data_IF_071127770800
#
_entry.id   IF_071127770800
#
_cell.length_a   1.000
_cell.length_b   1.000
_cell.length_c   1.000
_cell.angle_alpha   90.00
_cell.angle_beta   90.00
_cell.angle_gamma   90.00
#
_symmetry.space_group_name_H-M   'P 1'
#
loop_
_entity.id
_entity.type
_entity.pdbx_description
1 polymer ?
#
# COMPACT_ATOMS: atom_id res chain seq x y z
N UNK A 1 8.79 19.82 18.77
CA UNK A 1 7.92 18.56 19.11
C UNK A 1 8.83 17.08 18.90
N UNK A 2 7.84 15.94 19.72
CA UNK A 2 8.68 14.99 19.89
C UNK A 2 8.74 14.80 18.71
N UNK A 3 9.45 13.56 18.11
CA UNK A 3 9.49 12.55 17.30
C UNK A 3 8.37 11.62 16.84
N UNK A 4 8.19 10.87 15.86
CA UNK A 4 7.15 9.96 15.83
C UNK A 4 7.53 8.81 15.02
N UNK A 5 7.40 7.55 16.02
CA UNK A 5 7.47 6.19 15.22
C UNK A 5 6.13 5.73 15.41
N UNK A 6 5.71 5.43 13.81
CA UNK A 6 5.08 4.30 13.52
C UNK A 6 5.12 2.53 13.88
N UNK A 7 4.95 1.70 14.24
CA UNK A 7 5.25 0.55 14.40
C UNK A 7 3.77 -0.50 13.83
N UNK A 8 3.62 -1.25 12.93
CA UNK A 8 2.87 -1.66 12.06
C UNK A 8 2.80 -3.09 12.79
N UNK A 9 1.79 -3.83 12.74
CA UNK A 9 1.85 -5.43 12.98
C UNK A 9 1.52 -5.71 11.24
N UNK A 10 2.32 -6.07 10.83
CA UNK A 10 2.53 -6.72 9.55
C UNK A 10 1.21 -8.27 9.27
N UNK A 11 1.50 -9.04 9.95
CA UNK A 11 0.62 -9.96 10.05
C UNK A 11 -1.11 -9.65 9.55
N UNK A 12 -1.34 -9.02 10.64
CA UNK A 12 -2.48 -8.66 11.31
C UNK A 12 -3.19 -7.60 9.60
N UNK A 13 -2.34 -6.64 9.77
CA UNK A 13 -2.69 -5.64 8.72
C UNK A 13 -2.67 -5.70 7.17
N UNK A 14 -1.83 -7.01 6.89
CA UNK A 14 -2.16 -8.00 5.52
C UNK A 14 -3.00 -8.93 5.86
N UNK A 15 -3.28 -9.61 6.76
CA UNK A 15 -4.83 -10.11 6.81
C UNK A 15 -5.90 -9.58 6.90
N UNK A 16 -6.28 -8.22 7.37
CA UNK A 16 -7.09 -7.14 7.29
C UNK A 16 -7.30 -6.72 5.70
N UNK A 17 -5.99 -6.49 5.34
CA UNK A 17 -6.28 -6.12 3.76
C UNK A 17 -6.63 -7.34 3.00
N UNK A 18 -6.46 -8.56 3.19
CA UNK A 18 -6.71 -9.58 2.55
C UNK A 18 -8.37 -9.87 2.38
N UNK A 19 -9.28 -9.78 3.36
CA UNK A 19 -10.54 -9.81 3.54
C UNK A 19 -11.31 -8.72 3.33
N UNK A 20 -10.46 -7.69 3.09
CA UNK A 20 -11.16 -6.13 3.70
C UNK A 20 -11.02 -5.97 1.91
N UNK A 21 -10.32 -6.27 1.15
CA UNK A 21 -10.33 -6.10 -0.53
C UNK A 21 -11.03 -7.06 -1.35
N UNK A 22 -11.44 -6.81 -2.14
CA UNK A 22 -11.84 -7.64 -3.09
C UNK A 22 -10.63 -8.42 -4.09
N UNK A 23 -10.79 -9.82 -4.39
CA UNK A 23 -9.62 -10.45 -4.86
C UNK A 23 -9.48 -9.61 -6.08
N UNK A 24 -7.77 -8.98 -5.92
CA UNK A 24 -7.12 -8.70 -7.24
C UNK A 24 -6.05 -8.75 -7.85
N UNK A 25 -5.81 -9.04 -9.12
CA UNK A 25 -4.90 -10.20 -9.22
C UNK A 25 -3.90 -9.72 -10.62
N UNK A 26 -2.80 -9.56 -10.56
CA UNK A 26 -1.72 -8.83 -11.79
C UNK A 26 -1.67 -9.47 -13.23
N UNK A 27 -1.08 -9.30 -14.16
CA UNK A 27 -1.02 -10.07 -15.39
C UNK A 27 -0.47 -11.26 -14.91
N UNK A 28 0.34 -11.54 -14.52
CA UNK A 28 0.79 -12.71 -13.53
C UNK A 28 0.38 -13.98 -13.44
N UNK A 29 -0.98 -13.53 -13.01
CA UNK A 29 -1.93 -14.45 -12.06
C UNK A 29 -1.49 -14.41 -10.01
N UNK A 30 -0.82 -13.29 -9.72
CA UNK A 30 -0.30 -13.59 -8.89
C UNK A 30 -1.44 -12.06 -7.75
N UNK A 31 -2.13 -13.05 -6.88
CA UNK A 31 -2.68 -12.21 -5.80
C UNK A 31 -2.59 -11.25 -5.28
N UNK A 32 -3.20 -9.70 -4.95
CA UNK A 32 -2.38 -8.73 -5.03
C UNK A 32 -3.32 -8.13 -4.48
N UNK A 33 -4.58 -8.11 -3.89
CA UNK A 33 -5.56 -7.66 -2.82
C UNK A 33 -4.59 -6.93 -1.36
N UNK A 34 -3.87 -8.07 -0.94
CA UNK A 34 -3.78 -8.21 0.59
C UNK A 34 -2.79 -6.60 0.60
N UNK A 35 -1.65 -7.04 -0.64
CA UNK A 35 -0.35 -5.92 -0.59
C UNK A 35 -1.05 -4.67 -1.03
N UNK A 36 -2.32 -4.30 -2.04
CA UNK A 36 -2.75 -3.11 -2.14
C UNK A 36 -3.40 -2.62 -0.91
N UNK A 37 -4.36 -3.33 -0.19
CA UNK A 37 -5.08 -2.85 0.56
C UNK A 37 -4.03 -2.60 1.92
N UNK A 38 -2.81 -3.46 2.37
CA UNK A 38 -1.85 -2.99 3.44
C UNK A 38 -1.29 -1.49 3.26
N UNK A 39 -0.49 -1.24 1.87
CA UNK A 39 -0.01 -0.03 1.49
C UNK A 39 -1.53 0.83 1.81
N UNK A 40 -2.67 0.87 1.37
CA UNK A 40 -3.38 1.73 1.45
C UNK A 40 -3.62 2.27 2.84
N UNK A 41 -3.59 1.39 4.20
CA UNK A 41 -3.63 1.42 5.51
C UNK A 41 -2.11 2.16 5.66
N UNK A 42 -1.09 1.57 5.24
CA UNK A 42 0.09 1.84 5.63
C UNK A 42 0.47 3.22 5.13
N UNK A 43 0.26 4.07 4.08
CA UNK A 43 0.40 5.39 3.57
C UNK A 43 -0.87 6.16 4.43
N UNK A 44 -2.25 5.74 4.26
CA UNK A 44 -2.66 6.85 4.99
C UNK A 44 -2.15 7.32 6.48
N UNK A 45 -1.84 6.23 7.57
CA UNK A 45 -0.91 6.53 8.51
C UNK A 45 0.09 7.55 8.33
N UNK A 46 0.87 7.43 7.82
CA UNK A 46 2.03 7.75 7.17
C UNK A 46 1.91 9.64 6.72
N UNK A 47 0.48 9.62 5.75
CA UNK A 47 0.76 11.36 5.47
C UNK A 47 -0.62 11.72 6.66
N UNK A 48 -1.25 11.04 7.32
CA UNK A 48 -1.60 11.41 9.05
C UNK A 48 -1.11 12.12 9.81
N UNK A 49 -0.30 10.90 9.84
CA UNK A 49 0.81 11.21 11.24
C UNK A 49 2.17 11.61 10.88
N UNK A 50 2.67 11.48 9.83
CA UNK A 50 3.71 12.65 9.28
C UNK A 50 5.01 12.13 10.12
N UNK A 51 5.02 10.94 10.43
CA UNK A 51 6.16 10.08 11.33
C UNK A 51 7.89 10.54 11.04
N UNK A 52 8.82 10.79 12.00
CA UNK A 52 10.01 10.86 11.17
C UNK A 52 10.45 8.91 11.53
N UNK A 53 9.85 8.34 11.79
CA UNK A 53 10.22 6.83 11.70
C UNK A 53 8.94 5.81 11.66
N UNK A 54 9.57 4.66 10.89
CA UNK A 54 8.55 3.50 10.62
C UNK A 54 8.99 2.31 10.63
N UNK A 55 8.49 0.87 11.40
CA UNK A 55 8.98 -0.11 11.36
C UNK A 55 7.79 -1.35 10.81
N UNK A 56 7.88 -2.31 10.45
CA UNK A 56 7.04 -3.60 10.10
C UNK A 56 7.36 -4.37 11.42
N UNK A 57 6.76 -4.93 11.58
CA UNK A 57 6.41 -6.46 12.67
C UNK A 57 6.02 -7.51 12.06
N UNK A 58 6.61 -8.55 11.81
CA UNK A 58 6.43 -9.90 11.28
C UNK A 58 6.43 -10.76 11.98
N UNK A 59 5.19 -11.89 12.64
CA UNK A 59 5.37 -12.99 13.09
C UNK A 59 6.59 -13.87 12.14
N UNK A 60 7.29 -14.85 12.42
CA UNK A 60 8.23 -15.80 11.56
C UNK A 60 6.85 -17.61 11.85
N UNK A 61 7.51 -18.45 11.12
CA UNK A 61 6.77 -19.78 11.59
C UNK A 61 7.12 -20.72 12.54
N UNK A 62 8.45 -20.30 13.31
CA UNK A 62 9.30 -21.01 14.36
C UNK A 62 7.66 -20.87 15.73
N UNK A 63 7.84 -22.47 16.20
CA UNK A 63 7.30 -22.17 17.43
C UNK A 63 7.87 -21.02 18.34
N UNK A 64 6.90 -20.24 19.15
CA UNK A 64 7.42 -19.68 20.30
C UNK A 64 7.33 -19.26 21.71
N UNK A 65 7.63 -19.11 22.45
CA UNK A 65 8.19 -19.51 24.14
C UNK A 65 6.61 -19.77 24.35
N UNK A 66 5.68 -19.31 24.24
CA UNK A 66 3.99 -19.24 24.10
C UNK A 66 3.78 -20.81 23.83
N UNK A 67 3.88 -21.25 22.81
CA UNK A 67 4.18 -23.26 22.24
C UNK A 67 4.69 -23.68 22.84
N UNK A 68 5.73 -23.49 23.58
CA UNK A 68 6.76 -24.04 24.61
C UNK A 68 5.85 -24.90 25.72
N UNK A 69 5.53 -23.33 26.19
CA UNK A 69 4.68 -23.18 27.68
C UNK A 69 2.96 -24.48 27.39
N UNK A 70 2.38 -24.04 26.58
CA UNK A 70 0.83 -24.76 25.67
C UNK A 70 0.87 -25.12 24.95
N UNK A 71 1.39 -26.44 24.32
CA UNK A 71 0.81 -27.05 23.09
C UNK A 71 0.08 -26.66 22.49
N UNK A 72 -1.33 -26.20 23.18
CA UNK A 72 -2.59 -25.89 22.40
C UNK A 72 -2.90 -24.62 22.13
N UNK A 73 -1.53 -23.57 22.75
CA UNK A 73 -1.71 -21.88 22.68
C UNK A 73 -1.99 -21.84 20.09
N UNK A 74 -3.22 -21.13 20.28
CA UNK A 74 -3.80 -20.64 19.10
C UNK A 74 -3.79 -21.99 18.04
N UNK A 75 -3.76 -23.59 18.87
CA UNK A 75 -4.04 -24.75 17.54
C UNK A 75 -5.69 -24.65 17.03
N UNK A 76 -6.45 -23.51 17.60
CA UNK A 76 -7.96 -23.30 16.95
C UNK A 76 -7.87 -22.86 15.73
N UNK A 77 -6.36 -22.17 15.37
CA UNK A 77 -6.85 -20.97 14.13
C UNK A 77 -6.69 -22.00 13.12
N UNK A 78 -7.51 -21.28 11.83
CA UNK A 78 -7.32 -22.02 10.54
C UNK A 78 -6.52 -21.47 10.14
N UNK A 79 -5.81 -22.60 9.51
CA UNK A 79 -4.79 -22.25 8.25
C UNK A 79 -5.21 -20.61 7.39
N UNK A 80 -3.84 -20.37 7.30
CA UNK A 80 -3.75 -18.66 6.49
C UNK A 80 -4.12 -19.47 5.25
N UNK A 81 -5.27 -18.27 4.50
CA UNK A 81 -5.31 -18.69 3.09
C UNK A 81 -4.72 -18.82 1.98
N UNK A 82 -4.10 -19.83 0.99
CA UNK A 82 -3.26 -20.13 0.27
C UNK A 82 -2.66 -18.78 -0.79
N UNK A 83 -3.66 -17.84 -0.74
CA UNK A 83 -3.44 -16.71 -1.79
C UNK A 83 -3.25 -15.71 -0.80
N UNK A 84 -3.37 -15.46 0.27
CA UNK A 84 -2.60 -14.54 1.45
C UNK A 84 -1.57 -14.84 1.53
N UNK A 85 -1.33 -16.70 1.69
CA UNK A 85 0.16 -16.61 2.20
C UNK A 85 1.53 -16.60 1.14
N UNK A 86 0.45 -16.57 -0.38
CA UNK A 86 1.64 -16.22 -1.32
C UNK A 86 2.28 -14.85 -1.55
N UNK A 87 1.21 -14.01 -0.97
CA UNK A 87 1.46 -12.51 -0.62
C UNK A 87 2.05 -12.41 0.63
N UNK A 88 2.72 -12.59 1.73
CA UNK A 88 3.72 -12.39 2.85
C UNK A 88 5.05 -12.34 2.05
N UNK A 89 5.73 -13.28 1.75
CA UNK A 89 6.96 -12.48 1.48
C UNK A 89 7.26 -11.67 -0.08
N UNK A 90 6.11 -11.49 -1.00
CA UNK A 90 5.97 -10.48 -1.61
C UNK A 90 5.68 -8.65 -1.02
N UNK A 91 5.08 -8.61 0.14
CA UNK A 91 5.15 -7.43 0.90
C UNK A 91 6.13 -7.32 1.75
N UNK A 92 6.83 -8.08 1.98
CA UNK A 92 8.30 -7.72 2.66
C UNK A 92 9.47 -7.83 1.72
N UNK A 93 9.16 -8.17 0.47
CA UNK A 93 10.30 -7.68 -0.50
C UNK A 93 10.02 -6.23 -1.03
N UNK A 94 8.41 -5.93 -1.12
CA UNK A 94 8.03 -4.50 -1.64
C UNK A 94 8.29 -3.77 -0.19
N UNK A 95 8.80 -3.72 0.85
CA UNK A 95 8.98 -2.83 1.90
C UNK A 95 10.26 -2.96 1.93
N UNK A 96 10.99 -4.16 1.68
CA UNK A 96 12.51 -4.14 1.56
C UNK A 96 12.69 -2.97 0.24
N UNK A 97 12.23 -3.09 -0.52
CA UNK A 97 12.18 -2.06 -1.76
C UNK A 97 12.61 -0.70 -1.72
N UNK A 98 11.38 -0.57 -0.83
CA UNK A 98 10.81 0.89 -0.36
C UNK A 98 11.56 1.35 1.28
N UNK A 99 13.06 1.13 1.39
CA UNK A 99 13.54 1.07 2.56
C UNK A 99 13.15 0.53 3.61
N UNK A 100 11.84 0.43 3.90
CA UNK A 100 11.31 0.31 5.38
C UNK A 100 11.58 -1.27 6.31
N UNK A 101 12.22 -0.42 7.62
CA UNK A 101 12.52 -1.21 8.81
C UNK A 101 11.72 -2.53 8.57
N UNK A 102 12.01 -3.66 8.79
CA UNK A 102 11.33 -5.00 9.09
C UNK A 102 11.86 -5.76 9.56
N UNK A 103 11.12 -5.92 11.04
CA UNK A 103 11.69 -7.17 12.33
C UNK A 103 11.21 -8.03 12.78
N UNK A 104 11.84 -9.11 12.65
CA UNK A 104 11.17 -10.44 13.14
C UNK A 104 12.18 -10.60 14.26
N UNK A 105 11.62 -11.85 14.90
CA UNK A 105 12.55 -12.54 15.89
C UNK A 105 12.33 -14.33 16.15
N UNK A 106 12.87 -15.04 15.66
CA UNK A 106 12.75 -16.54 16.17
C UNK A 106 12.30 -16.71 17.51
N UNK A 107 11.70 -17.56 18.38
CA UNK A 107 11.04 -17.83 18.99
C UNK A 107 10.05 -16.59 19.96
N UNK A 108 9.41 -15.28 19.32
CA UNK A 108 8.68 -14.57 19.73
C UNK A 108 7.92 -13.96 18.59
N UNK A 109 6.77 -13.35 19.22
CA UNK A 109 5.91 -12.70 18.35
C UNK A 109 5.80 -11.16 17.91
N UNK A 110 4.72 -11.08 16.49
CA UNK A 110 4.75 -10.01 16.33
C UNK A 110 4.86 -8.86 17.40
N UNK A 111 3.77 -8.66 17.83
CA UNK A 111 3.00 -8.01 19.39
C UNK A 111 4.30 -8.07 20.31
N UNK A 112 4.94 -8.94 20.82
CA UNK A 112 6.14 -8.88 21.58
C UNK A 112 7.57 -8.07 21.05
N UNK A 113 7.76 -7.91 19.68
CA UNK A 113 8.53 -6.78 18.90
C UNK A 113 8.04 -6.00 18.96
N UNK A 114 6.87 -5.29 18.97
CA UNK A 114 5.77 -4.11 18.58
C UNK A 114 6.53 -3.40 20.13
N UNK A 115 5.96 -4.29 21.46
CA UNK A 115 5.87 -3.71 22.42
C UNK A 115 6.97 -3.26 23.00
N UNK A 116 8.32 -4.08 22.80
CA UNK A 116 9.29 -4.05 23.15
C UNK A 116 9.91 -3.00 22.40
N UNK A 117 9.70 -2.73 21.54
CA UNK A 117 10.36 -1.47 20.47
C UNK A 117 9.49 -0.04 21.21
N UNK A 118 7.84 -0.13 20.80
CA UNK A 118 7.45 0.96 21.70
C UNK A 118 7.76 1.42 23.27
N UNK A 119 7.63 0.44 24.20
CA UNK A 119 8.12 0.98 25.27
C UNK A 119 9.85 1.54 25.40
N UNK A 120 10.71 1.35 24.69
CA UNK A 120 11.74 1.31 24.31
C UNK A 120 12.00 2.85 23.77
N UNK A 121 11.63 3.06 22.85
CA UNK A 121 11.52 4.08 22.25
C UNK A 121 10.56 5.03 22.61
N UNK A 122 9.51 5.38 23.50
CA UNK A 122 8.90 5.66 24.04
C UNK A 122 9.86 6.56 25.69
N UNK A 123 10.24 5.61 25.79
CA UNK A 123 11.34 5.56 27.42
C UNK A 123 12.29 6.63 26.52
N UNK A 124 12.54 6.76 25.09
CA UNK A 124 13.72 7.82 24.60
C UNK A 124 13.19 9.36 24.53
N UNK A 125 11.70 9.25 24.49
CA UNK A 125 10.99 10.54 24.58
C UNK A 125 10.19 10.60 23.00
N UNK A 126 9.81 9.23 22.57
CA UNK A 126 9.32 9.28 21.07
C UNK A 126 7.68 9.04 21.71
N UNK A 127 6.75 10.08 20.58
CA UNK A 127 5.30 9.21 20.60
C UNK A 127 4.98 8.16 19.49
N UNK A 128 5.09 7.00 20.06
CA UNK A 128 4.48 6.22 18.94
C UNK A 128 3.16 5.92 19.36
N UNK A 129 3.04 5.58 17.48
CA UNK A 129 1.53 4.86 17.57
C UNK A 129 1.73 3.05 16.78
N UNK A 130 1.49 2.55 17.45
CA UNK A 130 0.92 1.15 17.13
C UNK A 130 -0.09 0.73 16.57
N UNK A 131 -0.18 0.22 15.37
CA UNK A 131 -1.03 0.05 14.31
C UNK A 131 -1.33 -1.56 14.09
N UNK A 132 -2.32 -2.06 14.55
CA UNK A 132 -2.80 -3.37 14.79
C UNK A 132 -4.38 -3.63 14.57
N UNK A 133 -4.77 -4.95 14.08
CA UNK A 133 -6.12 -5.41 14.14
C UNK A 133 -6.14 -5.66 15.65
N UNK A 134 -5.26 -6.15 16.53
CA UNK A 134 -5.63 -7.12 17.38
C UNK A 134 -5.27 -6.09 18.81
N UNK A 135 -6.69 -6.60 19.98
CA UNK A 135 -6.71 -5.91 20.77
C UNK A 135 -6.08 -5.98 21.78
N UNK A 136 -5.30 -7.30 21.91
CA UNK A 136 -4.43 -7.69 23.32
C UNK A 136 -3.35 -6.64 23.17
N UNK A 137 -2.74 -5.95 21.98
CA UNK A 137 -1.85 -4.40 21.97
C UNK A 137 -2.72 -3.66 23.06
N UNK A 138 -3.86 -3.50 23.39
CA UNK A 138 -4.04 -2.59 24.10
C UNK A 138 -3.61 -2.50 25.31
N UNK A 139 -3.03 -3.36 26.01
CA UNK A 139 -1.97 -3.44 27.11
C UNK A 139 -0.80 -2.93 26.95
N UNK A 140 -0.37 -2.04 26.15
CA UNK A 140 0.74 -1.50 25.73
C UNK A 140 0.53 -0.05 25.55
N UNK A 141 -0.42 0.26 25.44
CA UNK A 141 -1.41 1.98 25.91
C UNK A 141 -0.59 2.51 26.96
N UNK A 142 -0.04 3.91 26.78
CA UNK A 142 0.62 4.81 27.41
C UNK A 142 0.43 6.10 27.07
N UNK A 143 0.97 6.74 27.55
CA UNK A 143 0.93 8.38 27.54
C UNK A 143 1.24 8.84 25.87
N UNK A 144 2.51 7.79 26.07
CA UNK A 144 3.43 8.11 24.56
C UNK A 144 3.20 6.97 23.67
N UNK A 145 2.51 6.29 24.24
CA UNK A 145 1.76 5.11 23.26
C UNK A 145 0.41 4.47 22.95
N UNK A 146 0.20 5.51 21.24
CA UNK A 146 -0.92 5.04 21.69
C UNK A 146 -1.35 3.91 20.23
N UNK A 147 -2.52 3.04 20.59
CA UNK A 147 -2.77 2.53 19.89
C UNK A 147 -4.54 2.17 18.53
N UNK A 148 -3.60 2.03 17.80
CA UNK A 148 -4.37 2.05 16.48
C UNK A 148 -5.45 1.60 15.36
N UNK A 149 -6.68 1.07 16.03
CA UNK A 149 -7.31 -0.08 15.38
C UNK A 149 -7.87 0.38 14.38
N UNK A 150 -7.29 -0.14 12.81
CA UNK A 150 -8.26 0.40 11.52
C UNK A 150 -9.29 -0.96 11.96
N UNK A 151 -10.74 -0.28 11.38
CA UNK A 151 -12.01 -0.80 11.25
C UNK A 151 -12.17 -0.51 9.84
N UNK A 152 -12.96 -2.03 8.86
CA UNK A 152 -13.80 -1.40 7.78
C UNK A 152 -15.60 -1.77 8.50
N UNK A 153 -15.88 -0.82 7.89
CA UNK A 153 -17.23 -0.51 8.44
C UNK A 153 -18.13 -0.45 7.14
N UNK A 154 -19.04 -0.54 6.11
CA UNK A 154 -19.99 -0.64 5.37
C UNK A 154 -19.00 0.01 3.81
N UNK A 155 -17.66 -0.38 4.05
CA UNK A 155 -16.44 -0.04 3.01
C UNK A 155 -15.44 0.97 3.19
N UNK A 156 -16.01 1.66 4.09
CA UNK A 156 -15.09 2.62 4.68
C UNK A 156 -13.81 2.36 5.71
N UNK A 157 -13.20 2.43 5.89
CA UNK A 157 -11.98 2.25 6.61
C UNK A 157 -12.26 3.21 7.56
N UNK A 158 -12.53 3.34 9.26
CA UNK A 158 -12.50 4.35 10.16
C UNK A 158 -11.22 3.27 10.99
N UNK A 159 -10.78 4.51 12.10
CA UNK A 159 -9.72 3.83 12.96
C UNK A 159 -10.05 4.29 14.42
N UNK A 160 -10.13 3.34 15.35
CA UNK A 160 -10.23 3.42 16.52
C UNK A 160 -8.66 4.16 17.59
N UNK A 161 -8.47 5.08 18.19
CA UNK A 161 -7.34 5.40 18.77
C UNK A 161 -7.52 4.44 20.30
N UNK A 162 -6.44 4.46 20.50
CA UNK A 162 -6.64 4.19 22.11
C UNK A 162 -5.78 5.05 22.92
N UNK A 163 -5.40 5.67 23.77
CA UNK A 163 -4.64 5.78 25.04
C UNK A 163 -5.28 5.21 26.82
N UNK A 164 -4.76 5.49 27.25
CA UNK A 164 -5.22 4.40 28.74
C UNK A 164 -6.50 4.65 28.88
N UNK A 165 -6.49 6.31 29.11
CA UNK A 165 -8.47 6.56 28.95
C UNK A 165 -9.42 5.67 28.71
N UNK A 166 -9.21 5.63 26.90
CA UNK A 166 -9.88 5.29 26.38
C UNK A 166 -10.41 3.69 26.48
N UNK A 167 -9.32 2.80 27.02
CA UNK A 167 -8.76 1.66 27.45
C UNK A 167 -9.52 1.44 28.55
N UNK A 168 -9.50 2.53 29.60
CA UNK A 168 -10.63 2.40 30.69
C UNK A 168 -11.82 2.61 30.97
N UNK A 169 -11.99 3.42 29.91
CA UNK A 169 -13.66 3.79 28.88
C UNK A 169 -14.67 2.81 28.85
N UNK A 170 -13.70 1.77 27.76
CA UNK A 170 -14.09 1.07 27.28
C UNK A 170 -14.58 -0.68 28.24
N UNK A 171 -13.45 -0.85 28.97
CA UNK A 171 -13.19 -2.12 29.42
C UNK A 171 -13.23 -1.96 30.59
N UNK A 172 -13.68 -0.83 31.28
CA UNK A 172 -13.50 -0.72 33.00
C UNK A 172 -11.75 -1.01 33.70
N UNK A 173 -11.26 -1.40 32.89
CA UNK A 173 -9.85 -1.35 33.72
C UNK A 173 -8.65 -0.67 32.78
N UNK A 174 -7.60 -0.92 33.25
CA UNK A 174 -6.51 -0.06 33.05
C UNK A 174 -5.77 -0.85 32.02
N UNK A 175 -4.51 -0.08 30.79
CA UNK A 175 -4.02 -1.12 30.18
C UNK A 175 -3.64 -2.60 30.60
N UNK A 176 -2.65 -2.40 31.93
CA UNK A 176 -2.33 -3.18 32.59
C UNK A 176 -2.90 -4.37 33.44
N UNK A 177 -4.26 -3.51 33.66
CA UNK A 177 -4.75 -4.76 34.45
C UNK A 177 -6.03 -5.16 33.15
N UNK A 178 -5.88 -4.99 31.99
CA UNK A 178 -6.60 -5.62 30.47
C UNK A 178 -5.76 -6.89 30.70
N UNK A 179 -4.38 -7.13 30.90
CA UNK A 179 -3.81 -8.79 31.05
C UNK A 179 -4.73 -9.38 32.44
N UNK A 180 -4.33 -9.23 33.36
CA UNK A 180 -5.53 -9.71 34.21
C UNK A 180 -6.67 -10.25 34.20
N UNK A 181 -7.60 -9.14 33.24
CA UNK A 181 -8.91 -9.59 32.91
C UNK A 181 -9.21 -10.17 31.74
N UNK A 182 -8.06 -10.41 30.79
CA UNK A 182 -7.50 -11.50 29.69
C UNK A 182 -7.36 -12.87 30.08
N UNK A 183 -6.54 -12.91 31.32
CA UNK A 183 -6.20 -14.08 32.03
C UNK A 183 -7.32 -14.58 33.15
N UNK A 184 -8.51 -14.08 33.05
CA UNK A 184 -9.49 -14.34 34.02
C UNK A 184 -10.61 -15.06 32.89
N UNK A 185 -11.15 -14.31 31.30
CA UNK A 185 -11.81 -14.58 30.64
C UNK A 185 -11.24 -15.49 29.93
N UNK A 186 -10.19 -15.68 29.56
CA UNK A 186 -9.37 -16.35 27.95
C UNK A 186 -9.68 -15.65 27.43
N UNK A 187 -9.06 -15.90 25.81
CA UNK A 187 -9.17 -16.16 24.36
C UNK A 187 -9.48 -17.21 23.56
N UNK A 188 -10.65 -16.96 23.19
CA UNK A 188 -11.29 -18.16 22.20
C UNK A 188 -10.01 -18.43 21.11
N UNK A 189 -9.57 -16.65 20.41
CA UNK A 189 -9.21 -16.89 19.17
C UNK A 189 -7.75 -17.53 19.00
N UNK A 190 -7.42 -17.66 20.31
CA UNK A 190 -5.93 -17.95 20.90
C UNK A 190 -5.35 -18.77 21.79
N UNK A 191 -6.82 -19.60 22.21
CA UNK A 191 -6.86 -21.13 22.85
C UNK A 191 -6.49 -20.58 24.42
N UNK A 192 -6.75 -19.57 24.94
CA UNK A 192 -6.49 -19.24 26.25
C UNK A 192 -7.56 -19.66 26.79
N UNK A 193 -6.99 -20.58 27.90
CA UNK A 193 -8.29 -21.12 28.31
C UNK A 193 -9.27 -19.98 29.76
N UNK A 194 -8.28 -19.39 30.27
CA UNK A 194 -8.93 -18.63 31.59
C UNK A 194 -9.72 -19.40 32.30
N UNK A 195 -10.73 -18.65 33.39
CA UNK A 195 -11.48 -19.41 34.02
C UNK A 195 -12.71 -19.85 33.48
N UNK A 196 -13.30 -21.20 33.40
CA UNK A 196 -14.67 -21.86 32.76
C UNK A 196 -15.59 -20.75 33.67
N UNK A 197 -16.34 -20.58 32.12
CA UNK A 197 -17.91 -18.95 32.67
C UNK A 197 -17.58 -17.99 33.10
N UNK A 198 -16.25 -17.47 33.18
CA UNK A 198 -16.06 -16.06 33.63
C UNK A 198 -15.79 -15.22 32.64
N UNK A 199 -16.81 -14.28 31.79
CA UNK A 199 -16.84 -13.70 31.01
C UNK A 199 -16.56 -12.13 31.07
N UNK A 200 -16.67 -11.37 29.75
CA UNK A 200 -15.45 -9.91 30.06
C UNK A 200 -16.48 -9.13 31.60
N UNK A 201 -17.91 -9.11 31.47
CA UNK A 201 -18.36 -8.48 32.62
C UNK A 201 -18.38 -9.11 33.68
N UNK A 202 -17.52 -9.97 34.42
CA UNK A 202 -17.63 -10.60 35.59
C UNK A 202 -15.77 -10.48 35.53
N UNK A 203 -14.87 -10.77 34.55
CA UNK A 203 -13.91 -10.00 34.69
C UNK A 203 -13.28 -9.04 35.15
N UNK A 204 -14.03 -8.27 34.11
CA UNK A 204 -13.93 -6.38 34.36
C UNK A 204 -14.81 -6.28 36.31
N UNK A 205 -15.67 -6.81 36.53
CA UNK A 205 -15.72 -6.19 37.80
C UNK A 205 -14.78 -7.00 38.71
N UNK A 206 -14.71 -8.09 38.91
CA UNK A 206 -13.53 -8.74 39.59
C UNK A 206 -12.07 -7.71 39.54
N UNK A 207 -11.67 -7.98 38.38
CA UNK A 207 -10.22 -6.25 38.51
C UNK A 207 -10.31 -5.49 38.65
N UNK A 208 -11.36 -4.50 37.97
CA UNK A 208 -11.67 -3.21 39.02
C UNK A 208 -11.65 -3.09 40.15
N UNK A 209 -12.34 -4.57 41.37
CA UNK A 209 -12.24 -4.94 42.68
C UNK A 209 -11.04 -4.75 42.84
N UNK A 210 -10.18 -5.80 42.48
CA UNK A 210 -8.78 -6.39 43.60
C UNK A 210 -7.87 -6.31 42.23
N UNK A 211 -7.79 -5.68 41.82
CA UNK A 211 -6.57 -4.91 40.33
C UNK A 211 -5.98 -6.41 39.71
N UNK A 212 -5.73 -7.40 40.16
CA UNK A 212 -4.92 -8.41 39.69
C UNK A 212 -5.21 -9.81 40.23
N UNK A 213 -4.81 -10.87 39.82
CA UNK A 213 -4.94 -12.31 39.69
C UNK A 213 -4.80 -12.68 41.19
N UNK A 214 -3.61 -12.04 41.52
CA UNK A 214 -2.21 -12.70 42.07
C UNK A 214 -3.77 -12.03 43.71
N UNK A 215 -4.53 -10.82 43.62
CA UNK A 215 -5.07 -10.08 45.16
C UNK A 215 -6.37 -11.10 44.95
N UNK A 216 -6.75 -11.45 44.13
CA UNK A 216 -8.03 -12.23 43.79
C UNK A 216 -7.74 -14.07 44.43
N UNK A 217 -6.71 -14.16 44.28
CA UNK A 217 -6.42 -15.26 44.92
C UNK A 217 -6.26 -15.24 46.02
N UNK A 218 -6.02 -14.11 46.95
CA UNK A 218 -5.67 -14.21 48.41
C UNK A 218 -7.18 -13.59 48.68
N UNK A 219 -8.09 -13.39 48.17
CA UNK A 219 -9.61 -12.93 48.49
C UNK A 219 -10.53 -14.11 47.85
N UNK A 220 -10.20 -14.87 47.78
CA UNK A 220 -10.84 -16.18 47.21
C UNK A 220 -12.19 -16.12 47.79
N UNK A 221 -12.37 -16.34 48.94
CA UNK A 221 -13.75 -16.89 49.98
C UNK A 221 -14.53 -15.33 49.75
N UNK A 222 -14.57 -14.88 49.33
CA UNK A 222 -15.32 -12.84 49.28
C UNK A 222 -15.43 -12.83 47.50
N UNK A 223 -14.93 -13.73 47.06
CA UNK A 223 -15.76 -13.36 45.45
C UNK A 223 -17.07 -13.25 45.44
N UNK A 224 -17.63 -12.55 44.40
CA UNK A 224 -18.95 -12.73 44.24
C UNK A 224 -18.89 -12.37 42.53
N UNK A 225 -19.49 -13.16 41.41
CA UNK A 225 -21.03 -14.28 42.32
C UNK A 225 -20.13 -15.94 42.78
N UNK A 226 -20.85 -16.24 43.21
CA UNK A 226 -20.54 -17.81 43.75
C UNK A 226 -19.75 -19.33 42.24
N UNK A 227 -20.53 -18.39 41.76
CA UNK A 227 -20.15 -19.22 39.98
C UNK A 227 -18.58 -18.87 39.74
N UNK A 228 -18.60 -17.64 39.90
CA UNK A 228 -16.82 -17.33 39.55
C UNK A 228 -16.04 -17.53 40.80
N UNK A 229 -16.17 -17.43 42.16
CA UNK A 229 -15.33 -17.96 43.15
C UNK A 229 -15.41 -19.45 42.87
N UNK A 230 -15.99 -20.05 42.61
CA UNK A 230 -16.06 -22.02 42.40
C UNK A 230 -14.70 -21.80 41.20
N UNK A 231 -15.32 -20.77 40.15
CA UNK A 231 -14.57 -21.52 38.99
C UNK A 231 -13.19 -21.21 38.82
N UNK A 232 -12.66 -20.07 39.45
CA UNK A 232 -11.65 -19.33 39.89
C UNK A 232 -10.55 -20.05 41.06
N UNK A 233 -11.02 -20.64 41.87
CA UNK A 233 -10.77 -21.45 43.40
C UNK A 233 -10.23 -22.70 42.85
N UNK A 234 -10.76 -23.10 41.84
CA UNK A 234 -10.71 -24.76 41.69
C UNK A 234 -9.41 -24.62 39.96
N UNK A 235 -9.27 -23.23 39.32
CA UNK A 235 -8.54 -23.54 37.92
C UNK A 235 -7.67 -22.52 38.59
N UNK A 236 -6.82 -22.17 39.84
CA UNK A 236 -5.79 -21.42 39.64
C UNK A 236 -4.52 -21.33 39.05
N UNK A 237 -4.18 -22.24 38.74
CA UNK A 237 -2.88 -22.81 37.75
C UNK A 237 -3.23 -22.44 36.62
N UNK A 238 -4.29 -22.57 35.94
CA UNK A 238 -4.82 -22.43 34.63
C UNK A 238 -4.84 -20.89 34.64
N UNK A 239 -5.71 -20.20 35.25
CA UNK A 239 -5.62 -18.69 35.47
C UNK A 239 -4.18 -18.14 35.06
N UNK A 240 -3.24 -18.89 36.03
CA UNK A 240 -1.74 -17.95 35.99
C UNK A 240 -1.19 -18.34 34.33
N UNK A 241 -1.49 -19.41 34.00
CA UNK A 241 -1.25 -19.90 32.40
C UNK A 241 -1.93 -19.09 31.70
N UNK A 242 -2.89 -18.76 31.67
CA UNK A 242 -3.42 -17.60 30.92
C UNK A 242 -3.28 -16.24 31.20
N UNK A 243 -2.73 -15.60 32.17
CA UNK A 243 -2.20 -14.56 32.33
C UNK A 243 -0.89 -14.50 31.74
N UNK A 244 0.31 -15.61 31.94
CA UNK A 244 1.34 -15.57 31.08
C UNK A 244 1.20 -15.77 29.47
N UNK A 245 0.29 -16.74 28.81
CA UNK A 245 -0.09 -16.17 27.58
C UNK A 245 -0.58 -15.29 26.61
N UNK A 246 -1.56 -14.23 27.35
CA UNK A 246 -1.80 -13.18 27.25
C UNK A 246 -0.56 -11.81 27.58
N UNK A 247 0.46 -11.95 28.29
CA UNK A 247 0.99 -11.20 28.52
C UNK A 247 1.91 -10.81 27.34
N UNK A 248 2.36 -9.43 26.94
CA UNK A 248 3.41 -9.08 25.76
C UNK A 248 4.60 -9.33 26.44
N UNK A 249 5.32 -9.41 26.09
CA UNK A 249 6.87 -9.74 26.11
C UNK A 249 7.39 -8.64 25.82
N UNK A 250 7.90 -7.02 26.54
CA UNK A 250 8.41 -6.26 26.20
C UNK A 250 10.01 -5.97 26.40
N UNK A 251 10.76 -6.93 26.66
CA UNK A 251 12.04 -7.29 27.19
C UNK A 251 12.86 -8.30 25.54
N UNK A 252 12.24 -8.36 24.79
CA UNK A 252 12.57 -9.10 23.72
C UNK A 252 13.84 -8.39 23.37
N UNK A 253 15.14 -9.39 23.13
CA UNK A 253 16.55 -9.80 23.22
C UNK A 253 16.55 -9.36 20.89
N UNK A 254 16.01 -8.53 20.74
CA UNK A 254 15.87 -7.85 19.56
C UNK A 254 16.99 -6.46 19.22
N UNK A 255 17.23 -6.81 18.20
CA UNK A 255 18.40 -5.86 17.95
C UNK A 255 17.79 -4.72 16.81
N UNK A 256 17.63 -3.96 17.64
CA UNK A 256 16.89 -2.81 16.85
C UNK A 256 17.57 -1.55 16.83
N UNK A 257 17.91 -0.62 15.25
CA UNK A 257 18.49 0.64 15.19
C UNK A 257 17.10 1.61 14.73
N UNK A 258 17.37 2.43 15.65
CA UNK A 258 15.81 3.48 15.59
C UNK A 258 16.21 4.41 14.09
N UNK A 259 17.55 4.19 14.16
CA UNK A 259 18.09 5.49 13.18
C UNK A 259 17.73 4.82 11.63
N UNK A 260 17.85 3.23 11.35
CA UNK A 260 17.24 2.35 10.10
C UNK A 260 16.60 2.43 9.98
N UNK A 261 14.88 2.93 10.93
CA UNK A 261 13.70 2.94 10.40
C UNK A 261 13.41 4.58 10.27
N UNK A 262 14.42 5.68 10.11
CA UNK A 262 14.23 7.05 9.49
C UNK A 262 13.32 6.79 8.55
N UNK A 263 12.23 8.00 8.52
CA UNK A 263 11.40 8.14 7.39
C UNK A 263 12.20 9.04 6.31
N UNK A 264 12.12 7.81 4.73
CA UNK A 264 12.81 8.88 3.67
C UNK A 264 13.24 7.66 2.69
N UNK A 265 13.11 7.85 1.46
CA UNK A 265 13.38 7.16 0.49
C UNK A 265 12.34 6.10 0.03
N UNK A 266 10.72 6.04 0.37
CA UNK A 266 10.15 5.06 -0.59
C UNK A 266 9.88 4.90 -1.61
N UNK A 267 10.28 5.26 -2.64
CA UNK A 267 10.21 6.14 -4.09
C UNK A 267 11.30 5.60 -4.40
N UNK A 268 12.02 4.23 -4.26
CA UNK A 268 13.39 3.83 -5.12
C UNK A 268 12.73 3.36 -6.09
N UNK A 269 13.45 3.07 -7.19
CA UNK A 269 13.90 2.70 -8.17
C UNK A 269 13.19 0.98 -8.82
N UNK A 270 13.63 0.55 -7.28
CA UNK A 270 13.39 -1.63 -7.52
C UNK A 270 11.59 -1.35 -6.56
N UNK A 271 11.13 -0.43 -5.91
CA UNK A 271 10.00 -0.05 -5.44
C UNK A 271 8.97 0.18 -6.61
N UNK A 272 9.34 1.38 -7.53
CA UNK A 272 8.84 1.42 -8.83
C UNK A 272 8.41 -0.01 -9.56
N UNK A 273 9.17 -0.30 -9.86
CA UNK A 273 9.31 -1.86 -10.73
C UNK A 273 8.01 -2.78 -10.19
N UNK A 274 8.14 -3.06 -8.47
CA UNK A 274 7.69 -4.11 -7.73
C UNK A 274 6.24 -3.26 -7.71
N UNK A 275 5.56 -1.90 -7.65
CA UNK A 275 4.04 -1.31 -8.03
C UNK A 275 4.13 -1.51 -9.43
N UNK A 276 4.89 -1.47 -10.31
CA UNK A 276 4.23 -1.83 -12.14
C UNK A 276 4.00 -3.25 -11.98
N UNK A 277 4.81 -4.00 -11.96
CA UNK A 277 4.76 -5.97 -11.68
C UNK A 277 3.32 -6.02 -10.89
N UNK A 278 2.66 -5.12 -9.73
CA UNK A 278 1.42 -5.49 -8.70
C UNK A 278 0.56 -5.03 -9.83
N UNK A 279 0.88 -4.24 -10.69
CA UNK A 279 -0.25 -3.24 -11.48
C UNK A 279 -0.86 -2.52 -10.27
N UNK A 280 -0.38 -1.51 -9.76
CA UNK A 280 -0.39 -0.51 -8.17
C UNK A 280 -0.31 0.79 -9.44
N UNK A 281 -1.69 1.15 -10.46
CA UNK A 281 -1.44 2.58 -10.65
C UNK A 281 -1.22 3.46 -9.90
N UNK A 282 -2.71 3.21 -9.22
CA UNK A 282 -2.69 4.93 -7.89
C UNK A 282 -1.31 5.23 -7.46
N UNK A 283 -0.68 4.22 -6.65
CA UNK A 283 0.53 4.20 -5.84
C UNK A 283 1.53 4.78 -6.71
N UNK A 284 1.85 4.43 -8.27
CA UNK A 284 2.77 5.20 -9.13
C UNK A 284 2.71 6.70 -9.67
N UNK A 285 1.56 7.12 -9.04
CA UNK A 285 1.74 8.79 -9.00
C UNK A 285 1.87 9.11 -7.93
N UNK A 286 2.15 8.50 -6.81
CA UNK A 286 3.15 9.34 -5.62
C UNK A 286 4.57 9.26 -5.77
N UNK A 287 5.05 8.37 -7.12
CA UNK A 287 6.65 8.64 -7.42
C UNK A 287 6.72 10.13 -7.85
N UNK A 288 5.90 10.54 -8.56
CA UNK A 288 6.26 11.58 -9.49
C UNK A 288 5.87 12.70 -8.17
N UNK A 289 5.46 12.83 -6.99
CA UNK A 289 5.22 14.04 -6.22
C UNK A 289 6.29 14.97 -5.59
N UNK A 290 7.56 13.63 -5.45
CA UNK A 290 8.43 13.70 -4.82
C UNK A 290 9.84 13.77 -5.24
N UNK A 291 11.02 14.90 -5.38
CA UNK A 291 11.98 15.32 -5.90
C UNK A 291 12.59 13.75 -5.72
N UNK A 292 12.42 12.72 -6.42
CA UNK A 292 13.09 11.31 -6.17
C UNK A 292 14.39 11.35 -6.83
N UNK A 293 14.57 12.12 -7.79
CA UNK A 293 15.64 11.80 -8.86
C UNK A 293 15.59 10.85 -9.49
N UNK A 294 14.23 9.91 -9.77
CA UNK A 294 13.71 9.06 -10.92
C UNK A 294 13.51 10.16 -12.09
N UNK A 295 14.52 10.47 -12.60
CA UNK A 295 14.01 11.26 -14.37
C UNK A 295 13.16 9.93 -14.57
N UNK A 296 12.33 9.95 -14.82
CA UNK A 296 10.99 9.14 -15.64
C UNK A 296 12.05 9.00 -16.84
N UNK A 297 11.92 7.38 -16.88
CA UNK A 297 12.65 7.24 -18.54
C UNK A 297 11.85 7.90 -19.25
N UNK A 298 10.59 8.59 -19.49
CA UNK A 298 10.14 8.89 -20.30
C UNK A 298 10.81 9.91 -21.00
N UNK A 299 11.15 10.52 -19.63
CA UNK A 299 11.98 12.32 -19.58
C UNK A 299 13.80 12.17 -20.82
N UNK A 300 13.90 11.08 -20.24
CA UNK A 300 15.26 10.52 -21.28
C UNK A 300 14.72 10.03 -22.56
N UNK A 301 13.49 10.24 -23.44
CA UNK A 301 13.44 9.99 -24.41
C UNK A 301 12.30 11.29 -25.13
N UNK A 302 11.91 12.05 -24.13
CA UNK A 302 11.28 13.78 -24.39
C UNK A 302 11.86 14.71 -24.95
N UNK A 303 11.84 15.56 -25.30
CA UNK A 303 12.73 16.48 -25.91
C UNK A 303 11.57 17.74 -26.31
N UNK A 304 11.85 18.34 -25.92
CA UNK A 304 10.46 20.05 -25.52
C UNK A 304 11.54 20.72 -27.00
N UNK A 305 10.68 20.64 -28.25
CA UNK A 305 11.18 21.49 -29.54
C UNK A 305 10.25 22.92 -29.78
N UNK A 306 11.20 24.31 -29.60
CA UNK A 306 10.37 25.41 -29.61
C UNK A 306 10.75 25.60 -30.73
N UNK A 307 12.67 25.79 -31.59
CA UNK A 307 12.96 25.99 -32.42
C UNK A 307 12.34 25.94 -33.81
N UNK A 308 12.07 26.99 -34.39
CA UNK A 308 11.20 26.78 -35.82
C UNK A 308 12.02 25.67 -36.56
N UNK A 309 13.10 25.94 -36.91
CA UNK A 309 14.35 25.04 -37.67
C UNK A 309 14.51 23.98 -36.93
N UNK A 310 14.46 23.11 -36.02
CA UNK A 310 14.83 22.22 -35.39
C UNK A 310 13.31 21.46 -35.63
N UNK A 311 12.27 21.97 -35.68
CA UNK A 311 10.60 21.62 -35.96
C UNK A 311 10.63 21.18 -37.64
N UNK A 312 11.26 21.94 -38.35
CA UNK A 312 11.47 21.93 -39.66
C UNK A 312 12.06 19.86 -39.96
N UNK A 313 13.33 20.33 -38.97
CA UNK A 313 14.53 19.41 -39.06
C UNK A 313 13.89 18.51 -38.58
N UNK A 314 12.75 17.83 -37.47
CA UNK A 314 12.24 17.14 -37.02
C UNK A 314 10.92 16.15 -38.28
N UNK A 315 10.32 17.16 -39.20
CA UNK A 315 9.31 16.87 -40.41
C UNK A 315 10.11 16.30 -40.93
N UNK A 316 11.34 16.66 -41.63
CA UNK A 316 12.19 16.31 -42.95
C UNK A 316 12.68 14.79 -42.41
N UNK A 317 12.84 14.46 -41.28
CA UNK A 317 13.58 13.29 -40.48
C UNK A 317 12.76 12.28 -40.88
N UNK A 318 11.31 12.39 -40.20
CA UNK A 318 10.36 11.61 -40.34
C UNK A 318 9.75 11.60 -41.46
N UNK A 319 9.66 12.07 -42.44
CA UNK A 319 9.51 11.94 -43.96
C UNK A 319 10.03 10.96 -44.58
N UNK A 320 11.45 11.66 -44.33
CA UNK A 320 12.87 10.74 -45.28
C UNK A 320 12.21 9.52 -44.64
N UNK A 321 12.65 9.41 -43.31
CA UNK A 321 12.27 7.80 -42.85
C UNK A 321 11.04 6.63 -43.07
N UNK A 322 10.02 6.99 -43.25
CA UNK A 322 8.66 6.98 -43.95
C UNK A 322 8.95 6.69 -45.68
N UNK A 323 9.87 7.52 -46.49
CA UNK A 323 10.36 7.23 -47.55
C UNK A 323 11.29 6.17 -47.92
N UNK A 324 12.32 6.09 -47.23
CA UNK A 324 13.45 4.84 -47.00
C UNK A 324 13.43 3.54 -46.64
N UNK A 325 12.88 3.63 -45.69
CA UNK A 325 12.11 2.08 -45.08
C UNK A 325 10.57 2.05 -45.02
N UNK A 326 10.11 1.17 -45.55
CA UNK A 326 8.86 0.90 -45.72
C UNK A 326 7.98 -0.02 -44.41
N UNK A 327 9.10 -0.27 -43.68
CA UNK A 327 8.54 -0.72 -42.01
C UNK A 327 8.93 0.17 -40.99
N UNK A 328 9.18 1.70 -41.36
CA UNK A 328 9.33 2.56 -40.60
C UNK A 328 7.76 3.08 -40.17
N UNK A 329 7.65 3.16 -38.63
CA UNK A 329 6.71 3.52 -37.84
C UNK A 329 7.11 4.85 -37.31
N UNK A 330 6.17 5.81 -37.41
CA UNK A 330 6.11 7.21 -37.03
C UNK A 330 5.09 6.96 -35.83
N UNK A 331 5.26 7.30 -34.60
CA UNK A 331 4.73 7.79 -33.48
C UNK A 331 4.01 8.71 -33.55
N UNK A 332 2.66 9.09 -33.53
CA UNK A 332 1.93 10.58 -33.38
C UNK A 332 1.14 10.70 -31.82
N UNK A 333 1.37 11.80 -31.40
CA UNK A 333 0.23 11.88 -30.70
C UNK A 333 -0.45 13.63 -30.51
N UNK A 334 -1.41 14.14 -29.93
CA UNK A 334 -1.89 15.36 -30.38
C UNK A 334 -2.43 15.57 -28.75
N UNK A 335 -1.89 16.95 -28.13
CA UNK A 335 -3.00 17.65 -27.00
C UNK A 335 -3.78 18.63 -27.78
N UNK A 336 -5.37 18.07 -27.37
CA UNK A 336 -5.76 19.00 -28.04
C UNK A 336 -6.84 19.40 -26.76
N UNK A 337 -7.40 19.94 -26.87
CA UNK A 337 -8.25 20.34 -25.62
C UNK A 337 -9.65 21.51 -26.52
N UNK A 338 -11.06 20.93 -26.06
CA UNK A 338 -12.16 22.33 -26.49
C UNK A 338 -12.20 22.44 -28.19
N UNK A 339 -11.17 21.13 -29.01
CA UNK A 339 -10.78 21.71 -30.18
C UNK A 339 -10.17 22.59 -30.29
N UNK A 340 -9.06 23.14 -29.89
CA UNK A 340 -7.59 23.81 -30.02
C UNK A 340 -6.85 22.85 -29.72
N UNK A 341 -5.61 22.87 -30.30
CA UNK A 341 -4.40 22.47 -30.46
C UNK A 341 -3.46 22.69 -30.21
N UNK A 342 -2.77 22.45 -28.77
CA UNK A 342 -1.91 23.14 -27.86
C UNK A 342 -0.62 22.63 -28.61
N UNK A 343 -0.23 21.07 -28.64
CA UNK A 343 0.93 20.89 -29.39
C UNK A 343 0.91 19.53 -29.90
N UNK A 344 1.74 18.97 -30.39
CA UNK A 344 2.14 17.60 -30.58
C UNK A 344 2.86 16.54 -30.68
N UNK A 345 3.35 15.73 -30.46
CA UNK A 345 4.48 14.91 -30.11
C UNK A 345 4.73 13.91 -31.75
N UNK A 346 5.53 13.83 -32.19
CA UNK A 346 5.98 13.15 -32.77
C UNK A 346 7.68 12.28 -32.24
N UNK A 347 7.42 10.37 -32.43
CA UNK A 347 8.34 9.28 -32.28
C UNK A 347 8.92 9.28 -33.73
N UNK A 348 10.19 9.63 -34.39
CA UNK A 348 11.11 9.35 -35.44
C UNK A 348 11.35 7.77 -34.77
N UNK A 349 11.91 7.31 -33.29
CA UNK A 349 12.78 6.07 -33.17
C UNK A 349 12.05 6.05 -31.94
N UNK A 350 11.97 4.65 -31.13
CA UNK A 350 11.82 4.27 -29.63
C UNK A 350 12.29 4.72 -28.59
N UNK A 351 13.39 5.39 -28.78
CA UNK A 351 14.62 6.13 -28.03
C UNK A 351 14.80 8.11 -28.53
N UNK A 352 13.69 8.29 -29.15
CA UNK A 352 13.37 9.47 -30.14
C UNK A 352 12.41 10.25 -30.00
N UNK A 353 11.26 11.02 -29.05
CA UNK A 353 9.93 11.55 -29.29
C UNK A 353 10.49 13.06 -28.94
N UNK A 354 10.12 13.81 -29.65
CA UNK A 354 9.81 15.57 -29.19
C UNK A 354 8.50 15.76 -29.31
N UNK A 355 8.09 16.85 -28.00
CA UNK A 355 7.06 17.65 -27.79
C UNK A 355 7.05 18.87 -28.59
N UNK A 356 6.45 19.49 -29.64
CA UNK A 356 6.35 20.77 -30.24
C UNK A 356 5.18 21.02 -29.38
N UNK A 357 5.40 22.40 -29.21
CA UNK A 357 3.97 22.90 -28.81
C UNK A 357 3.92 23.96 -29.70
N UNK A 358 2.09 24.57 -30.02
CA UNK A 358 1.79 25.36 -30.57
C UNK A 358 2.58 27.12 -29.88
N UNK A 359 3.38 27.71 -30.43
CA UNK A 359 4.01 29.45 -30.57
C UNK A 359 4.71 29.41 -31.24
N UNK A 360 4.48 30.84 -31.19
CA UNK A 360 5.33 31.56 -32.01
C UNK A 360 5.59 31.34 -33.76
N UNK A 361 6.01 31.24 -34.31
CA UNK A 361 5.63 30.53 -36.15
C UNK A 361 5.11 29.43 -35.76
N UNK A 362 5.79 28.00 -34.86
CA UNK A 362 4.67 26.94 -34.58
C UNK A 362 3.56 27.43 -34.29
N UNK A 363 2.51 27.69 -35.76
CA UNK A 363 1.00 27.56 -35.11
C UNK A 363 0.24 26.82 -35.35
N UNK A 364 -1.04 26.48 -34.90
CA UNK A 364 -1.57 25.20 -35.41
C UNK A 364 -1.96 24.72 -36.96
N UNK A 365 -1.70 26.03 -37.72
CA UNK A 365 -2.04 26.17 -39.05
C UNK A 365 -0.70 25.05 -39.60
N UNK A 366 0.28 25.66 -39.34
CA UNK A 366 1.72 25.08 -39.68
C UNK A 366 1.86 23.51 -39.27
N UNK A 367 1.54 23.41 -38.16
CA UNK A 367 1.56 22.18 -37.71
C UNK A 367 0.59 20.88 -38.51
N UNK A 368 -0.98 21.23 -38.72
CA UNK A 368 -1.47 20.48 -39.58
C UNK A 368 -1.28 20.29 -41.12
N UNK A 369 -0.39 21.26 -41.57
CA UNK A 369 -0.30 21.16 -42.73
C UNK A 369 1.46 20.26 -42.71
N UNK A 370 2.05 20.26 -42.15
CA UNK A 370 3.09 19.55 -42.07
C UNK A 370 2.65 18.27 -41.60
N UNK A 371 1.85 17.97 -41.05
CA UNK A 371 0.92 16.49 -40.90
C UNK A 371 0.41 16.10 -42.02
N UNK A 372 -0.26 16.57 -42.11
CA UNK A 372 -0.74 16.57 -43.85
C UNK A 372 0.02 15.84 -44.87
N UNK A 373 1.44 16.77 -45.08
CA UNK A 373 2.32 16.35 -45.58
C UNK A 373 3.09 14.83 -45.58
N UNK A 374 3.85 14.76 -43.99
CA UNK A 374 3.68 13.48 -43.48
C UNK A 374 2.83 12.22 -43.98
N UNK A 375 1.89 12.26 -43.68
CA UNK A 375 0.75 11.32 -44.11
C UNK A 375 0.53 11.12 -45.34
N UNK A 376 0.48 11.77 -46.19
CA UNK A 376 0.52 12.07 -47.60
C UNK A 376 1.92 10.90 -48.11
N UNK A 377 2.65 10.80 -47.47
CA UNK A 377 4.32 10.40 -47.62
C UNK A 377 3.86 8.97 -47.33
N UNK A 378 3.33 8.66 -46.71
CA UNK A 378 2.94 7.38 -45.91
C UNK A 378 2.23 6.39 -46.56
N UNK A 379 2.67 5.38 -47.04
CA UNK A 379 1.71 4.48 -48.36
C UNK A 379 0.97 3.66 -47.55
N UNK A 380 1.22 2.86 -45.97
CA UNK A 380 0.96 2.17 -45.95
C UNK A 380 1.05 1.76 -43.84
N UNK A 381 0.16 1.83 -42.92
CA UNK A 381 1.11 1.55 -41.50
C UNK A 381 2.54 2.22 -41.05
N UNK A 382 2.63 3.15 -41.37
CA UNK A 382 3.62 3.68 -41.15
C UNK A 382 3.49 4.79 -40.04
N UNK A 383 1.90 5.36 -39.67
CA UNK A 383 1.86 6.18 -38.52
C UNK A 383 1.20 5.75 -37.35
N UNK A 384 1.49 5.41 -36.25
CA UNK A 384 1.28 4.97 -35.06
C UNK A 384 0.15 6.30 -34.32
N UNK A 385 -1.05 5.79 -34.23
CA UNK A 385 -1.75 7.26 -33.22
C UNK A 385 -2.94 6.20 -32.53
N UNK A 386 -2.66 6.73 -30.95
CA UNK A 386 -3.97 6.70 -30.14
C UNK A 386 -5.08 7.11 -30.48
N UNK A 387 -6.31 6.07 -30.40
CA UNK A 387 -7.91 6.80 -30.55
C UNK A 387 -7.79 7.44 -31.70
N UNK A 388 -7.49 6.62 -33.16
CA UNK A 388 -6.95 7.47 -34.28
C UNK A 388 -8.76 7.98 -34.74
N UNK A 389 -10.22 7.23 -34.35
CA UNK A 389 -11.10 8.64 -34.80
C UNK A 389 -11.30 9.74 -34.48
N UNK A 390 -10.93 10.03 -32.64
CA UNK A 390 -11.26 10.94 -32.45
C UNK A 390 -10.42 12.36 -32.64
N UNK A 391 -8.94 11.79 -33.51
CA UNK A 391 -7.97 12.53 -33.92
C UNK A 391 -7.89 12.73 -35.95
N UNK A 392 -8.80 12.07 -36.58
CA UNK A 392 -8.85 12.29 -37.87
C UNK A 392 -9.10 13.57 -38.51
N UNK A 393 -9.53 14.59 -37.56
CA UNK A 393 -10.01 16.11 -37.88
C UNK A 393 -8.68 16.96 -38.06
N UNK A 394 -7.42 16.66 -37.15
CA UNK A 394 -6.49 17.01 -37.28
C UNK A 394 -5.70 16.68 -38.45
N UNK A 395 -5.66 15.41 -39.17
CA UNK A 395 -5.30 14.82 -40.32
C UNK A 395 -6.27 16.07 -41.70
N UNK A 396 -7.85 16.18 -41.57
CA UNK A 396 -8.38 16.74 -42.68
C UNK A 396 -8.59 17.79 -43.19
N UNK A 397 -8.14 18.70 -41.74
CA UNK A 397 -8.42 20.28 -41.86
C UNK A 397 -7.46 20.84 -42.22
N UNK A 398 -6.88 20.51 -44.11
CA UNK A 398 -6.37 22.09 -44.43
C UNK A 398 -6.95 23.22 -44.71
N UNK A 399 -6.71 24.37 -44.37
CA UNK A 399 -7.36 25.63 -44.41
C UNK A 399 -6.98 25.83 -45.71
N UNK A 400 -7.42 26.15 -46.73
CA UNK A 400 -7.39 26.24 -48.02
C UNK A 400 -8.67 26.33 -49.01
N UNK A 401 -9.74 27.71 -49.00
CA UNK A 401 -10.70 28.10 -49.54
C UNK A 401 -11.01 26.88 -51.21
N UNK A 402 -11.17 25.72 -51.00
CA UNK A 402 -11.84 25.38 -52.06
C UNK A 402 -11.88 23.92 -51.63
N UNK A 403 -13.26 23.42 -52.24
CA UNK A 403 -14.17 22.73 -51.63
C UNK A 403 -13.65 21.15 -52.17
N UNK A 404 -12.61 21.23 -52.95
CA UNK A 404 -12.42 19.77 -53.89
C UNK A 404 -10.39 19.19 -53.21
N UNK A 405 -9.80 19.52 -52.41
CA UNK A 405 -8.94 19.58 -51.92
C UNK A 405 -9.00 19.07 -50.49
N UNK A 406 -9.70 17.86 -50.20
CA UNK A 406 -10.04 16.76 -49.52
C UNK A 406 -9.17 16.00 -49.06
N UNK A 407 -8.09 16.22 -48.31
CA UNK A 407 -6.84 14.90 -48.18
C UNK A 407 -7.91 13.98 -47.90
N UNK A 408 -7.74 12.43 -48.99
CA UNK A 408 -8.14 11.29 -49.10
C UNK A 408 -6.90 10.43 -48.47
N UNK A 409 -6.88 11.08 -46.91
CA UNK A 409 -6.58 10.17 -45.96
C UNK A 409 -7.21 8.90 -45.30
N UNK A 410 -6.27 7.47 -45.92
CA UNK A 410 -6.80 6.34 -46.23
C UNK A 410 -6.35 5.85 -45.03
N UNK A 411 -7.08 5.03 -44.03
CA UNK A 411 -7.23 4.40 -42.64
C UNK A 411 -6.38 3.36 -42.62
N UNK A 412 -5.41 3.14 -43.98
CA UNK A 412 -4.47 2.08 -44.27
C UNK A 412 -2.94 2.65 -43.80
N UNK A 413 -2.66 4.08 -43.68
CA UNK A 413 -1.81 4.42 -43.31
C UNK A 413 -1.60 4.40 -42.09
N UNK A 414 -2.69 4.09 -41.33
CA UNK A 414 -2.26 4.49 -39.68
C UNK A 414 -2.53 2.77 -39.20
N UNK A 415 -1.97 2.78 -38.23
CA UNK A 415 -1.88 1.63 -37.02
C UNK A 415 -2.57 2.35 -35.65
N UNK A 416 -3.95 2.16 -35.06
CA UNK A 416 -4.15 2.24 -34.12
C UNK A 416 -3.87 1.58 -32.17
N UNK A 417 -3.04 2.26 -31.92
CA UNK A 417 -2.31 1.94 -30.95
C UNK A 417 -3.56 1.73 -29.60
N UNK A 418 -4.53 2.04 -29.41
CA UNK A 418 -5.57 1.68 -28.68
C UNK A 418 -6.33 0.59 -29.03
N UNK A 419 -6.41 0.12 -29.78
CA UNK A 419 -7.27 -1.19 -30.64
C UNK A 419 -6.61 -2.14 -30.93
N UNK A 420 -5.10 -1.64 -30.99
CA UNK A 420 -4.05 -2.41 -31.08
C UNK A 420 -4.06 -3.43 -29.71
N UNK A 421 -3.86 -2.64 -28.90
CA UNK A 421 -3.60 -3.32 -27.42
C UNK A 421 -4.70 -3.65 -26.90
N UNK A 422 -5.95 -3.30 -27.09
CA UNK A 422 -7.35 -4.10 -26.93
C UNK A 422 -7.46 -5.56 -27.62
N UNK A 423 -6.89 -5.82 -28.56
CA UNK A 423 -6.45 -6.95 -29.51
C UNK A 423 -5.73 -7.66 -28.65
N UNK A 424 -4.62 -7.32 -28.14
CA UNK A 424 -3.76 -8.08 -27.18
C UNK A 424 -4.21 -8.02 -25.90
N UNK A 425 -4.69 -7.81 -25.14
CA UNK A 425 -5.17 -7.65 -23.75
C UNK A 425 -6.95 -7.19 -23.61
N UNK A 426 -7.67 -7.62 -23.88
CA UNK A 426 -9.06 -7.49 -24.27
C UNK A 426 -9.86 -7.24 -22.40
N UNK A 427 -9.40 -7.67 -21.44
CA UNK A 427 -10.00 -7.75 -20.42
C UNK A 427 -9.09 -6.09 -19.48
N UNK A 428 -8.74 -5.46 -20.15
CA UNK A 428 -8.16 -4.05 -19.41
C UNK A 428 -8.76 -3.05 -20.20
N UNK A 429 -9.61 -2.07 -19.09
CA UNK A 429 -10.35 -1.40 -19.27
C UNK A 429 -9.55 0.21 -19.67
N UNK A 430 -8.97 0.28 -19.35
CA UNK A 430 -8.23 1.45 -19.96
C UNK A 430 -6.85 1.48 -21.05
N UNK A 431 -7.17 2.08 -22.02
CA UNK A 431 -5.93 1.84 -22.88
C UNK A 431 -5.57 3.42 -23.59
#
# INVERSE_FOLDING_TARGET
MRKKLILIDGHSILNRAFYGVPDLTNAEGIHTNALYGFLNIMFRFIDEEKPDYITVAFDLSAPTFRHKEYAAYKGTRKPMAPELKQQVPLIKELLRAMQITIVEKEGYEADDLLGTIAKKTAAKGLDVSVISGDRDLLQLAEEHIKIRIPKTKKGVTEVEDYLPADVETLYGVTPLEFIDMKALMGDTSDNIPGAPGVGPKTASALITQYHNIETIFEHLDELKPPKAKKSISVNVEQVKLSKFLATIDIDVPVDYDLENAAVGGYYTPEAYELFKRFNFKSFLKRFNQEDTGITLEADRYFTCVTEFSEVEGLFAQAQNKVRTDKNAVIGFAAAVERGILYGISLAVSPEKTAYIPVSGFVTQEYLTDKLSELVQQCPSRQIAVMALKEKLDLFRNCPGDSKDTRLKVSQDQFIDTAIAAYLLNPTNQEY
#
